data_IF_221202341196
#
_entry.id   IF_221202341196
#
_cell.length_a   1.000
_cell.length_b   1.000
_cell.length_c   1.000
_cell.angle_alpha   90.00
_cell.angle_beta   90.00
_cell.angle_gamma   90.00
#
_symmetry.space_group_name_H-M   'P 1'
#
loop_
_entity.id
_entity.type
_entity.pdbx_description
1 polymer ?
#
# COMPACT_ATOMS: atom_id res chain seq x y z
N UNK A 1 -34.75 0.29 -65.50
CA UNK A 1 -35.16 1.19 -64.62
C UNK A 1 -34.40 0.74 -62.77
N UNK A 2 -33.97 1.10 -62.26
CA UNK A 2 -33.27 0.43 -61.14
C UNK A 2 -33.83 1.11 -60.03
N UNK A 3 -34.44 1.14 -59.07
CA UNK A 3 -34.98 1.43 -57.86
C UNK A 3 -33.49 1.79 -57.06
N UNK A 4 -33.29 2.21 -56.29
CA UNK A 4 -31.78 2.93 -55.10
C UNK A 4 -31.77 1.41 -53.75
N UNK A 5 -31.22 1.16 -53.37
CA UNK A 5 -31.11 0.50 -51.66
C UNK A 5 -31.69 1.94 -50.96
N UNK A 6 -32.12 1.21 -49.60
CA UNK A 6 -33.09 2.27 -48.42
C UNK A 6 -32.07 2.37 -47.33
N UNK A 7 -31.24 3.40 -47.38
CA UNK A 7 -30.21 3.58 -46.16
C UNK A 7 -30.85 3.50 -45.11
N UNK A 8 -30.26 2.89 -44.01
CA UNK A 8 -30.95 2.75 -42.64
C UNK A 8 -30.55 3.67 -41.69
N UNK A 9 -30.92 4.80 -41.68
CA UNK A 9 -30.17 6.21 -40.36
C UNK A 9 -30.18 5.32 -39.17
N UNK A 10 -29.35 4.66 -38.79
CA UNK A 10 -28.99 5.10 -37.44
C UNK A 10 -29.04 6.70 -36.93
N UNK A 11 -29.57 6.72 -35.61
CA UNK A 11 -29.06 7.99 -35.17
C UNK A 11 -27.96 8.05 -34.61
N UNK A 12 -26.94 8.22 -34.63
CA UNK A 12 -25.65 9.09 -33.69
C UNK A 12 -26.12 9.92 -33.10
N UNK A 13 -26.11 9.75 -31.73
CA UNK A 13 -26.36 10.21 -30.82
C UNK A 13 -24.82 10.94 -30.67
N UNK A 14 -24.88 11.92 -31.02
CA UNK A 14 -23.72 12.89 -30.47
C UNK A 14 -24.14 13.02 -28.92
N UNK A 15 -23.04 12.35 -27.92
CA UNK A 15 -23.50 12.67 -26.56
C UNK A 15 -22.22 13.81 -26.28
N UNK A 16 -22.57 15.65 -26.13
CA UNK A 16 -21.91 16.23 -26.24
C UNK A 16 -21.12 15.86 -24.71
N UNK A 17 -19.53 16.29 -25.27
CA UNK A 17 -18.74 16.21 -23.93
C UNK A 17 -18.93 17.79 -23.52
N UNK A 18 -19.63 17.99 -22.55
CA UNK A 18 -20.02 18.88 -22.26
C UNK A 18 -18.63 18.73 -20.39
N UNK A 19 -17.79 19.21 -21.04
CA UNK A 19 -16.40 19.40 -19.71
C UNK A 19 -17.11 20.50 -19.12
N UNK A 20 -17.64 20.56 -17.78
CA UNK A 20 -17.56 21.45 -16.99
C UNK A 20 -16.17 21.61 -16.52
N UNK A 21 -15.69 22.82 -16.76
CA UNK A 21 -14.48 23.54 -16.32
C UNK A 21 -14.82 23.69 -14.36
N UNK A 22 -14.40 23.28 -13.55
CA UNK A 22 -14.53 23.09 -12.25
C UNK A 22 -13.71 24.47 -11.98
N UNK A 23 -14.66 25.55 -11.59
CA UNK A 23 -14.16 26.49 -11.42
C UNK A 23 -14.21 26.39 -9.70
N UNK A 24 -12.52 26.43 -9.49
CA UNK A 24 -12.16 26.49 -8.13
C UNK A 24 -12.60 27.19 -7.35
N UNK A 25 -13.31 27.08 -6.59
CA UNK A 25 -14.43 28.20 -5.80
C UNK A 25 -14.74 27.20 -4.48
N UNK A 26 -13.53 27.43 -3.69
CA UNK A 26 -13.66 27.53 -2.40
C UNK A 26 -12.07 27.42 -1.03
N UNK A 27 -11.04 28.21 -1.87
CA UNK A 27 -10.28 28.30 -1.00
C UNK A 27 -9.57 29.39 -0.31
N UNK A 28 -9.70 30.39 0.43
CA UNK A 28 -9.32 31.61 0.84
C UNK A 28 -8.01 31.86 0.56
N UNK A 29 -8.28 32.98 -0.43
CA UNK A 29 -7.12 33.77 -1.03
C UNK A 29 -6.66 34.67 0.21
N UNK A 30 -5.24 34.21 1.12
CA UNK A 30 -4.55 34.94 2.36
C UNK A 30 -4.26 36.11 1.79
N UNK A 31 -4.67 37.64 1.67
CA UNK A 31 -4.71 38.98 0.84
C UNK A 31 -3.13 39.35 2.35
N UNK A 32 -2.18 39.81 1.69
CA UNK A 32 -1.11 39.93 1.89
C UNK A 32 -0.94 40.92 2.72
N UNK A 33 -2.21 41.46 3.68
CA UNK A 33 -1.75 42.98 3.32
C UNK A 33 -2.23 42.86 5.21
N UNK A 34 -2.64 42.11 5.72
CA UNK A 34 -2.45 41.63 7.07
C UNK A 34 -1.12 40.67 7.74
N UNK A 35 -0.31 40.80 7.75
CA UNK A 35 1.33 40.82 8.14
C UNK A 35 0.96 41.50 10.21
N UNK A 36 0.77 40.80 11.20
CA UNK A 36 1.12 41.92 12.11
C UNK A 36 2.68 41.78 12.20
N UNK A 37 3.18 43.58 12.32
CA UNK A 37 4.64 43.70 12.68
C UNK A 37 4.94 42.65 13.86
N UNK A 38 5.73 41.36 13.40
CA UNK A 38 7.03 41.45 15.02
C UNK A 38 7.74 42.25 15.01
N UNK A 39 7.38 43.55 15.32
CA UNK A 39 8.00 44.58 16.45
C UNK A 39 7.77 44.28 17.74
N UNK A 40 8.34 43.28 18.24
CA UNK A 40 8.45 43.25 19.93
C UNK A 40 9.74 42.99 20.16
N UNK A 41 11.02 43.54 20.06
CA UNK A 41 12.29 44.03 21.32
C UNK A 41 11.85 43.65 22.80
N UNK A 42 12.17 42.54 22.54
CA UNK A 42 12.04 42.12 24.33
C UNK A 42 13.29 41.28 24.54
N UNK A 43 14.34 41.39 24.98
CA UNK A 43 15.41 41.29 25.83
C UNK A 43 15.68 40.25 26.53
N UNK A 44 16.15 38.94 25.97
CA UNK A 44 15.80 37.86 26.90
C UNK A 44 17.62 37.60 27.00
N UNK A 45 17.87 37.23 28.20
CA UNK A 45 19.31 37.09 28.46
C UNK A 45 20.18 35.90 28.09
N UNK A 46 21.31 35.47 28.08
CA UNK A 46 21.76 34.38 27.47
C UNK A 46 21.98 33.22 28.36
N UNK A 47 20.70 32.44 28.17
CA UNK A 47 20.91 30.96 28.34
C UNK A 47 21.92 29.70 27.97
N UNK A 48 23.53 30.22 28.08
CA UNK A 48 24.26 29.21 27.63
C UNK A 48 23.57 27.51 27.49
N UNK A 49 23.24 27.40 26.14
CA UNK A 49 23.20 25.89 25.57
C UNK A 49 24.17 25.57 24.74
N UNK A 50 24.85 24.60 25.50
CA UNK A 50 26.22 23.82 24.57
C UNK A 50 25.98 23.56 22.92
N UNK A 51 26.81 23.82 22.33
CA UNK A 51 27.26 23.14 20.95
C UNK A 51 26.30 22.28 20.39
N UNK A 52 25.18 22.78 19.75
CA UNK A 52 24.53 21.65 19.00
C UNK A 52 25.67 21.79 17.42
N UNK A 53 26.50 21.12 17.41
CA UNK A 53 27.25 20.17 15.85
C UNK A 53 25.92 20.25 15.53
N UNK A 54 25.61 20.67 14.25
CA UNK A 54 24.95 20.57 13.52
C UNK A 54 25.68 19.90 12.48
N UNK A 55 25.51 18.16 12.32
CA UNK A 55 26.16 17.18 12.17
C UNK A 55 25.06 17.55 10.79
N UNK A 56 25.37 18.02 9.63
CA UNK A 56 24.98 17.90 8.40
C UNK A 56 24.30 16.42 7.87
N UNK A 57 23.39 15.67 8.33
CA UNK A 57 22.64 14.41 7.96
C UNK A 57 22.71 14.21 6.71
N UNK A 58 23.18 13.92 6.16
CA UNK A 58 22.95 13.48 4.47
C UNK A 58 21.70 12.83 4.06
N UNK A 59 20.84 13.85 3.32
CA UNK A 59 19.33 13.49 2.70
C UNK A 59 19.76 12.01 2.32
N UNK A 60 20.57 11.50 1.96
CA UNK A 60 20.35 9.72 1.76
C UNK A 60 19.72 9.00 2.48
N UNK A 61 20.36 9.15 3.94
CA UNK A 61 20.64 8.06 4.86
C UNK A 61 18.56 8.64 5.60
N UNK A 62 18.17 9.62 5.46
CA UNK A 62 16.86 9.86 6.09
C UNK A 62 15.82 9.54 4.57
N UNK A 63 16.30 9.08 3.49
CA UNK A 63 15.31 8.14 2.29
C UNK A 63 15.46 7.04 3.16
N UNK A 64 16.99 6.70 2.65
CA UNK A 64 16.91 4.98 3.17
C UNK A 64 16.07 4.31 4.62
N UNK A 65 16.30 5.49 5.80
CA UNK A 65 15.78 5.31 6.67
C UNK A 65 14.28 5.29 6.55
N UNK A 66 13.58 5.87 5.66
CA UNK A 66 12.18 6.00 5.50
C UNK A 66 11.57 4.97 4.61
N UNK A 67 12.48 4.53 3.57
CA UNK A 67 12.10 3.29 2.80
C UNK A 67 12.52 2.11 3.75
N UNK A 68 13.26 1.90 5.01
CA UNK A 68 12.93 0.36 5.86
C UNK A 68 11.58 0.67 6.41
N UNK A 69 11.38 2.15 7.01
CA UNK A 69 10.25 2.18 7.68
C UNK A 69 9.19 1.98 7.32
N UNK A 70 8.82 2.07 5.83
CA UNK A 70 7.48 1.64 5.22
C UNK A 70 7.49 -0.05 4.71
N UNK A 71 8.65 -0.68 5.14
CA UNK A 71 8.89 -2.45 4.89
C UNK A 71 7.63 -3.05 5.79
N UNK A 72 8.15 -2.93 7.21
CA UNK A 72 7.07 -2.91 8.21
C UNK A 72 5.29 -2.85 8.22
N UNK A 73 4.84 -1.90 7.34
CA UNK A 73 3.55 -0.98 7.30
C UNK A 73 2.94 -2.35 6.53
N UNK A 74 1.64 -2.77 7.54
CA UNK A 74 0.31 -3.75 7.08
C UNK A 74 -0.51 -2.63 6.72
N UNK A 75 -1.20 -2.33 5.59
CA UNK A 75 -1.43 -3.92 4.32
C UNK A 75 -0.33 -3.79 3.78
N UNK A 76 0.39 -4.84 2.97
CA UNK A 76 0.87 -5.11 1.49
C UNK A 76 0.79 -5.83 0.48
N UNK A 77 1.34 -4.85 -1.01
CA UNK A 77 0.81 -5.52 -1.85
C UNK A 77 2.12 -6.37 -2.18
N UNK A 78 1.73 -7.37 -3.21
CA UNK A 78 2.42 -8.68 -3.85
C UNK A 78 2.77 -8.65 -4.84
N UNK A 79 3.68 -8.01 -5.75
CA UNK A 79 3.65 -7.63 -7.10
C UNK A 79 5.06 -8.62 -7.42
N UNK A 80 4.97 -9.59 -8.54
CA UNK A 80 5.92 -10.79 -8.86
C UNK A 80 6.65 -9.76 -9.75
N UNK A 81 8.46 -9.75 -9.72
CA UNK A 81 9.29 -9.63 -10.64
C UNK A 81 8.80 -10.20 -11.77
N UNK A 82 9.04 -9.40 -13.00
CA UNK A 82 8.64 -10.01 -14.54
C UNK A 82 9.27 -11.40 -14.51
N UNK A 83 8.86 -12.54 -14.86
CA UNK A 83 9.60 -13.75 -15.30
C UNK A 83 9.62 -14.28 -13.94
N UNK A 84 9.04 -14.62 -12.79
CA UNK A 84 8.94 -14.86 -11.47
C UNK A 84 7.66 -15.69 -10.93
N UNK A 85 7.79 -16.51 -10.61
CA UNK A 85 6.59 -16.79 -9.72
C UNK A 85 6.83 -17.11 -8.19
N UNK A 86 8.05 -16.22 -7.50
CA UNK A 86 8.09 -16.67 -6.34
C UNK A 86 8.32 -15.03 -5.36
N UNK A 87 7.48 -14.80 -4.57
CA UNK A 87 8.27 -13.59 -3.70
C UNK A 87 9.17 -14.32 -2.09
N UNK A 88 10.44 -13.83 -1.71
CA UNK A 88 10.53 -14.08 -0.45
C UNK A 88 10.96 -13.08 -0.28
N UNK A 89 9.99 -12.89 1.55
CA UNK A 89 10.07 -11.41 2.52
C UNK A 89 10.77 -11.76 3.43
N UNK A 90 12.14 -11.46 3.51
CA UNK A 90 12.75 -11.59 4.90
C UNK A 90 13.02 -10.60 5.83
N UNK A 91 13.17 -10.44 7.26
CA UNK A 91 13.22 -9.48 8.31
C UNK A 91 11.69 -8.99 7.94
N UNK A 92 10.45 -9.23 8.05
CA UNK A 92 9.46 -8.56 8.34
C UNK A 92 9.81 -8.43 9.67
N UNK A 93 8.78 -7.14 9.90
CA UNK A 93 8.08 -7.47 11.76
C UNK A 93 6.75 -7.00 11.19
N UNK A 94 6.04 -7.46 12.38
CA UNK A 94 4.40 -7.80 12.84
C UNK A 94 4.25 -6.83 14.01
N UNK A 95 4.01 -5.71 13.63
CA UNK A 95 3.45 -4.58 15.09
C UNK A 95 2.13 -5.09 15.48
N UNK A 96 0.97 -5.39 14.50
CA UNK A 96 -0.20 -6.09 15.19
C UNK A 96 -0.43 -7.32 15.53
N UNK A 97 -1.21 -7.36 15.58
CA UNK A 97 -1.96 -9.11 15.23
C UNK A 97 -2.16 -10.16 14.61
N UNK A 98 -1.93 -9.18 13.00
CA UNK A 98 -2.27 -9.79 12.02
C UNK A 98 -1.31 -8.77 10.65
N UNK A 99 -0.73 -9.06 9.44
CA UNK A 99 -0.24 -8.38 8.63
C UNK A 99 -1.11 -8.96 7.71
N UNK A 100 -1.63 -8.29 6.46
CA UNK A 100 -2.57 -8.97 5.49
C UNK A 100 -1.65 -8.22 3.94
N UNK A 101 -1.89 -9.17 3.09
CA UNK A 101 -1.40 -9.19 1.59
C UNK A 101 -2.03 -9.82 0.82
N UNK A 102 -1.96 -8.14 0.08
CA UNK A 102 -2.79 -8.23 -1.78
C UNK A 102 -2.46 -8.89 -2.45
N UNK A 103 -2.73 -10.20 -3.19
CA UNK A 103 -2.34 -10.49 -4.71
C UNK A 103 -3.55 -10.62 -5.67
N UNK A 104 -2.90 -10.60 -6.95
CA UNK A 104 -4.02 -10.90 -8.21
C UNK A 104 -3.45 -12.07 -9.10
N UNK A 105 -3.74 -13.38 -8.44
CA UNK A 105 -3.37 -14.18 -9.48
C UNK A 105 -4.06 -14.75 -10.35
N UNK A 106 -3.79 -15.24 -11.32
CA UNK A 106 -4.65 -15.70 -12.49
C UNK A 106 -5.62 -16.88 -12.03
N UNK A 107 -6.66 -17.16 -12.90
CA UNK A 107 -7.56 -18.19 -12.76
C UNK A 107 -7.04 -19.30 -13.30
N UNK A 108 -6.96 -20.35 -12.41
CA UNK A 108 -5.70 -22.52 -12.50
C UNK A 108 -4.38 -22.15 -11.70
N UNK A 109 -3.78 -21.06 -11.63
CA UNK A 109 -2.63 -21.02 -10.78
C UNK A 109 -3.36 -21.41 -9.22
N UNK A 110 -1.71 -21.91 -8.49
CA UNK A 110 -1.98 -22.54 -7.32
C UNK A 110 -0.94 -21.66 -6.26
N UNK A 111 -1.76 -20.88 -5.20
CA UNK A 111 -0.82 -20.34 -4.12
C UNK A 111 -0.12 -20.74 -3.20
N UNK A 112 0.71 -21.24 -2.85
CA UNK A 112 1.63 -21.61 -1.98
C UNK A 112 1.79 -19.93 -0.98
N UNK A 113 1.91 -20.54 0.20
CA UNK A 113 2.44 -19.81 1.29
C UNK A 113 3.23 -20.38 2.65
N UNK A 114 4.16 -19.90 2.66
CA UNK A 114 5.11 -20.49 3.94
C UNK A 114 5.87 -19.39 4.63
N UNK A 115 5.69 -19.77 6.04
CA UNK A 115 5.59 -18.70 6.73
C UNK A 115 6.77 -18.69 7.71
N UNK A 116 7.26 -18.22 9.04
CA UNK A 116 8.61 -18.94 9.42
C UNK A 116 8.81 -17.59 10.55
N UNK A 117 8.64 -17.62 11.83
CA UNK A 117 8.22 -19.02 12.36
C UNK A 117 6.97 -19.67 12.40
N UNK A 118 7.11 -20.91 13.00
CA UNK A 118 6.14 -21.74 12.72
C UNK A 118 4.76 -21.25 14.10
N UNK A 119 5.27 -20.26 14.81
CA UNK A 119 3.84 -19.76 15.32
C UNK A 119 2.97 -18.63 14.70
N UNK A 120 3.22 -18.14 13.28
CA UNK A 120 2.56 -17.34 12.13
C UNK A 120 1.61 -18.34 11.10
N UNK A 121 0.64 -18.64 11.43
CA UNK A 121 -0.76 -19.06 11.03
C UNK A 121 -0.52 -17.98 9.58
N UNK A 122 -0.83 -18.67 8.40
CA UNK A 122 -0.92 -18.11 6.82
C UNK A 122 -2.31 -18.78 6.46
N UNK A 123 -3.60 -17.26 6.35
CA UNK A 123 -4.68 -17.98 5.81
C UNK A 123 -5.03 -17.33 4.96
N UNK A 124 -5.98 -17.72 3.87
CA UNK A 124 -7.01 -17.22 2.75
C UNK A 124 -7.78 -16.58 3.72
N UNK A 125 -7.79 -14.83 3.36
CA UNK A 125 -9.74 -14.33 3.51
C UNK A 125 -10.22 -14.42 3.03
N UNK A 126 -9.86 -14.08 1.67
CA UNK A 126 -10.84 -13.74 0.54
C UNK A 126 -10.30 -14.05 -0.65
N UNK A 127 -11.26 -14.72 -1.79
CA UNK A 127 -12.84 -14.77 -1.61
C UNK A 127 -13.62 -15.39 -0.87
N UNK A 128 -12.39 -16.42 -0.18
CA UNK A 128 -13.08 -17.82 0.45
C UNK A 128 -11.78 -18.34 1.46
N UNK A 129 -12.35 -18.49 2.54
CA UNK A 129 -11.22 -18.79 3.54
C UNK A 129 -10.57 -20.01 3.45
N UNK A 130 -9.31 -20.28 3.41
CA UNK A 130 -8.57 -21.52 3.00
C UNK A 130 -6.77 -21.19 4.26
N UNK A 131 -6.65 -22.62 4.76
CA UNK A 131 -5.60 -22.93 5.69
C UNK A 131 -4.72 -23.07 5.24
N UNK A 132 -3.54 -22.09 5.08
CA UNK A 132 -2.15 -23.03 3.82
C UNK A 132 -1.23 -23.75 5.06
N UNK A 133 -1.38 -24.38 6.64
CA UNK A 133 -1.19 -25.50 6.92
C UNK A 133 -2.03 -26.84 5.98
N UNK A 134 -2.80 -26.70 5.93
CA UNK A 134 -3.33 -27.83 4.89
C UNK A 134 -2.62 -27.88 3.30
N UNK A 135 -2.27 -27.01 2.58
CA UNK A 135 -1.58 -27.06 1.29
C UNK A 135 -1.96 -25.92 0.27
N UNK A 136 -1.51 -26.29 -0.89
CA UNK A 136 -2.22 -25.10 -1.59
C UNK A 136 -3.26 -24.68 -1.87
N UNK A 137 -3.56 -23.37 -2.46
CA UNK A 137 -4.91 -22.95 -2.80
C UNK A 137 -5.05 -22.73 -4.37
N UNK A 138 -6.13 -23.41 -4.96
CA UNK A 138 -6.34 -23.61 -6.36
C UNK A 138 -7.39 -22.59 -6.58
N UNK A 139 -6.44 -20.97 -7.76
CA UNK A 139 -7.36 -20.24 -7.90
C UNK A 139 -8.61 -20.08 -8.80
N UNK A 140 -9.54 -19.83 -8.50
CA UNK A 140 -11.29 -20.11 -8.79
C UNK A 140 -11.35 -18.92 -9.79
N UNK A 141 -10.76 -17.45 -9.57
CA UNK A 141 -11.24 -16.70 -10.32
C UNK A 141 -10.17 -15.45 -10.30
N UNK A 142 -10.30 -15.02 -11.05
CA UNK A 142 -9.07 -13.69 -11.44
C UNK A 142 -9.81 -12.59 -10.92
N UNK A 143 -9.35 -12.37 -9.50
CA UNK A 143 -9.69 -10.82 -8.80
C UNK A 143 -8.57 -11.03 -7.57
N UNK A 144 -8.59 -10.45 -6.90
CA UNK A 144 -7.96 -9.64 -5.37
C UNK A 144 -8.03 -10.74 -4.86
N UNK A 145 -7.16 -11.71 -4.24
CA UNK A 145 -7.31 -12.43 -2.73
C UNK A 145 -6.23 -11.64 -2.02
N UNK A 146 -6.84 -11.84 -0.46
CA UNK A 146 -6.44 -11.55 0.10
C UNK A 146 -5.71 -12.49 1.52
N UNK A 147 -4.46 -12.76 2.08
CA UNK A 147 -3.92 -13.75 2.69
C UNK A 147 -3.57 -12.56 4.18
N UNK A 148 -3.91 -13.50 4.96
CA UNK A 148 -3.35 -13.01 5.97
C UNK A 148 -2.92 -13.81 6.81
N UNK A 149 -1.45 -13.14 7.20
CA UNK A 149 -0.31 -13.53 8.16
C UNK A 149 -1.02 -13.51 9.91
N UNK A 150 -1.23 -14.24 10.66
CA UNK A 150 -1.37 -14.13 12.14
C UNK A 150 -0.66 -14.75 12.77
N UNK A 151 -0.82 -13.81 14.22
CA UNK A 151 0.47 -14.61 15.45
C UNK A 151 -0.76 -15.28 15.79
N UNK A 152 -0.36 -17.07 15.98
CA UNK A 152 -0.98 -18.03 16.72
C UNK A 152 -0.20 -18.99 17.98
N UNK A 153 0.63 -18.11 18.50
CA UNK A 153 1.87 -18.55 19.71
C UNK A 153 0.95 -19.01 20.89
N UNK A 154 1.42 -19.58 21.71
CA UNK A 154 0.42 -20.01 23.02
C UNK A 154 0.58 -18.33 23.98
N UNK A 155 1.35 -18.30 23.91
CA UNK A 155 1.35 -16.50 25.29
C UNK A 155 1.06 -15.44 23.83
N UNK A 156 0.72 -14.10 24.83
CA UNK A 156 -0.21 -13.18 23.92
C UNK A 156 1.06 -12.60 23.70
N UNK A 157 0.93 -11.95 22.08
CA UNK A 157 2.00 -11.25 21.47
C UNK A 157 2.01 -10.25 22.14
N UNK A 158 3.37 -9.67 23.31
CA UNK A 158 3.68 -8.71 23.81
C UNK A 158 4.33 -7.72 22.84
N UNK A 159 5.40 -7.91 22.17
CA UNK A 159 6.09 -7.20 21.45
C UNK A 159 5.66 -7.60 19.72
N UNK A 160 6.60 -6.55 19.01
CA UNK A 160 6.80 -7.00 17.53
C UNK A 160 7.28 -8.34 17.25
N UNK A 161 6.87 -8.73 16.08
CA UNK A 161 7.67 -10.13 16.30
C UNK A 161 7.68 -10.09 14.54
N UNK A 162 9.50 -10.24 14.30
CA UNK A 162 10.29 -10.36 12.95
C UNK A 162 9.72 -12.04 12.68
N UNK A 163 9.28 -11.82 11.02
CA UNK A 163 8.86 -12.74 10.66
C UNK A 163 9.43 -13.01 9.00
N UNK A 164 9.43 -14.33 8.16
CA UNK A 164 10.10 -14.10 7.37
C UNK A 164 8.56 -15.09 6.50
N UNK A 165 8.25 -14.45 5.03
CA UNK A 165 7.60 -15.26 4.33
C UNK A 165 7.54 -15.26 2.40
N UNK A 166 7.20 -16.56 2.73
CA UNK A 166 8.18 -17.48 1.21
C UNK A 166 6.24 -17.40 0.69
N UNK A 167 5.71 -16.52 -0.55
CA UNK A 167 4.24 -16.18 -1.38
C UNK A 167 4.98 -17.09 -2.82
N UNK A 168 4.42 -18.03 -3.51
CA UNK A 168 4.41 -18.56 -4.33
C UNK A 168 3.04 -18.82 -5.35
N UNK A 169 3.17 -18.36 -6.64
CA UNK A 169 2.11 -18.66 -7.86
C UNK A 169 2.41 -19.08 -8.41
N UNK A 170 1.92 -20.94 -9.13
CA UNK A 170 2.13 -21.29 -10.16
C UNK A 170 1.14 -21.77 -11.06
#
# INVERSE_FOLDING_TARGET
MACKPADSLLPITQANEEWQDITDSGLPRLERDNLPSLGHTNQLEPIQAGQDTAKSGSVTIDKAKLATANQNTCPKLVEFPVGSTKIVRENEVMQGAYCDYYLYPKKGQRIFIESYPNYIAADLISPEYHDFANGSYLVDQADQYLIRLRYEGVEPMNDAIDYEVTIQVQ
#
